data_IF_306387657455
#
_entry.id   IF_306387657455
#
_cell.length_a   1.000
_cell.length_b   1.000
_cell.length_c   1.000
_cell.angle_alpha   90.00
_cell.angle_beta   90.00
_cell.angle_gamma   90.00
#
_symmetry.space_group_name_H-M   'P 1'
#
loop_
_entity.id
_entity.type
_entity.pdbx_description
1 polymer ?
#
# COMPACT_ATOMS: atom_id res chain seq x y z
N UNK A 1 3.81 -22.55 15.11
CA UNK A 1 2.36 -21.88 14.85
C UNK A 1 2.75 -20.49 13.84
N UNK A 2 1.85 -20.96 12.95
CA UNK A 2 2.10 -19.83 11.90
C UNK A 2 1.52 -18.62 12.03
N UNK A 3 2.42 -17.60 12.29
CA UNK A 3 1.79 -16.23 12.47
C UNK A 3 0.79 -15.31 11.55
N UNK A 4 -0.58 -15.34 12.78
CA UNK A 4 -1.12 -14.73 11.55
C UNK A 4 -1.11 -13.63 11.40
N UNK A 5 -1.39 -12.99 10.17
CA UNK A 5 -0.82 -11.78 9.56
C UNK A 5 -2.03 -10.87 9.80
N UNK A 6 -1.13 -9.86 10.31
CA UNK A 6 -2.00 -8.54 10.86
C UNK A 6 -2.93 -8.22 9.98
N UNK A 7 -4.45 -7.84 10.36
CA UNK A 7 -5.03 -7.00 9.78
C UNK A 7 -5.28 -5.81 10.07
N UNK A 8 -5.85 -5.23 9.04
CA UNK A 8 -6.10 -3.63 9.60
C UNK A 8 -8.08 -3.14 8.70
N UNK A 9 -8.92 -2.59 9.28
CA UNK A 9 -10.42 -2.35 8.55
C UNK A 9 -9.63 -0.51 8.58
N UNK A 10 -9.78 -0.35 7.41
CA UNK A 10 -10.10 0.99 7.17
C UNK A 10 -11.10 1.74 6.59
N UNK A 11 -11.53 2.79 6.91
CA UNK A 11 -12.78 3.42 6.34
C UNK A 11 -12.31 4.57 5.63
N UNK A 12 -12.36 4.25 4.20
CA UNK A 12 -12.26 5.26 3.31
C UNK A 12 -13.91 6.04 2.80
N UNK A 13 -13.10 7.12 2.05
CA UNK A 13 -14.46 8.07 1.80
C UNK A 13 -14.53 6.94 0.33
N UNK A 14 -16.04 7.30 -0.47
CA UNK A 14 -16.82 6.72 -1.48
C UNK A 14 -15.80 6.51 -2.64
N UNK A 15 -15.66 7.92 -3.04
CA UNK A 15 -14.92 8.16 -4.10
C UNK A 15 -13.84 7.84 -4.48
N UNK A 16 -12.79 7.46 -3.01
CA UNK A 16 -11.56 6.63 -3.35
C UNK A 16 -11.76 5.17 -3.09
N UNK A 17 -12.84 4.64 -2.59
CA UNK A 17 -13.12 3.07 -2.67
C UNK A 17 -13.25 2.50 -4.35
N UNK A 18 -14.06 3.78 -4.87
CA UNK A 18 -14.73 3.24 -6.09
C UNK A 18 -13.12 3.70 -7.02
N UNK A 19 -12.38 4.42 -6.88
CA UNK A 19 -11.06 4.58 -7.66
C UNK A 19 -9.96 3.13 -7.18
N UNK A 20 -10.06 2.62 -5.92
CA UNK A 20 -9.37 2.04 -5.97
C UNK A 20 -9.70 0.50 -6.44
N UNK A 21 -11.10 0.20 -6.44
CA UNK A 21 -11.53 -0.79 -7.13
C UNK A 21 -11.24 -0.52 -8.47
N UNK A 22 -11.25 0.21 -9.21
CA UNK A 22 -11.23 0.64 -11.09
C UNK A 22 -9.70 0.20 -10.82
N UNK A 23 -9.14 1.02 -10.21
CA UNK A 23 -7.19 0.70 -10.35
C UNK A 23 -6.90 -1.12 -10.07
N UNK A 24 -7.69 -2.15 -9.14
CA UNK A 24 -7.97 -3.26 -8.68
C UNK A 24 -8.14 -3.82 -10.02
N UNK A 25 -9.12 -3.42 -10.61
CA UNK A 25 -9.79 -4.31 -12.04
C UNK A 25 -8.66 -4.04 -12.89
N UNK A 26 -8.05 -3.00 -13.55
CA UNK A 26 -7.18 -2.59 -14.61
C UNK A 26 -6.04 -3.32 -14.18
N UNK A 27 -5.44 -4.30 -13.30
CA UNK A 27 -4.27 -4.83 -12.49
C UNK A 27 -4.77 -6.21 -12.26
N UNK A 28 -5.79 -6.55 -12.80
CA UNK A 28 -6.68 -7.84 -12.33
C UNK A 28 -6.18 -8.38 -10.64
N UNK A 29 -6.41 -7.48 -9.82
CA UNK A 29 -6.33 -7.73 -8.36
C UNK A 29 -7.37 -7.50 -7.47
N UNK A 30 -7.79 -7.58 -6.26
CA UNK A 30 -8.71 -7.33 -5.39
C UNK A 30 -8.56 -6.04 -4.66
N UNK A 31 -8.92 -5.36 -4.53
CA UNK A 31 -8.79 -3.90 -4.00
C UNK A 31 -8.28 -3.87 -2.65
N UNK A 32 -8.10 -5.20 -1.52
CA UNK A 32 -7.50 -4.87 -0.81
C UNK A 32 -6.04 -5.39 -0.98
N UNK A 33 -5.87 -6.40 -1.83
CA UNK A 33 -4.35 -5.86 -2.64
C UNK A 33 -3.56 -5.20 -3.14
N UNK A 34 -4.41 -4.40 -3.79
CA UNK A 34 -4.28 -3.26 -4.41
C UNK A 34 -3.74 -2.04 -3.17
N UNK A 35 -4.59 -1.92 -2.44
CA UNK A 35 -4.25 -0.98 -1.07
C UNK A 35 -2.80 -1.57 -0.87
N UNK A 36 -2.56 -2.85 -0.57
CA UNK A 36 -1.54 -3.30 0.30
C UNK A 36 -0.34 -3.01 -0.57
N UNK A 37 -0.46 -2.80 -1.92
CA UNK A 37 0.83 -2.58 -3.00
C UNK A 37 0.78 -1.22 -2.73
N UNK A 38 -0.06 -0.49 -2.82
CA UNK A 38 0.10 1.02 -2.49
C UNK A 38 1.22 1.43 -1.21
N UNK A 39 0.62 0.52 -0.71
CA UNK A 39 1.34 1.42 1.22
C UNK A 39 2.58 0.10 1.01
N UNK A 40 3.20 -0.80 0.46
CA UNK A 40 4.32 -1.20 -0.19
C UNK A 40 5.08 -0.51 -0.92
N UNK A 41 4.40 0.62 -1.91
CA UNK A 41 5.31 1.35 -2.75
C UNK A 41 5.78 2.81 -1.86
N UNK A 42 4.93 3.31 -1.01
CA UNK A 42 5.14 4.18 -0.38
C UNK A 42 6.20 4.01 0.57
N UNK A 43 5.94 2.75 1.29
CA UNK A 43 7.44 2.18 2.61
C UNK A 43 8.53 2.14 1.81
N UNK A 44 8.50 1.26 0.37
CA UNK A 44 9.91 1.88 -0.52
C UNK A 44 10.05 2.84 -0.87
N UNK A 45 9.72 3.64 -0.88
CA UNK A 45 9.95 5.55 -1.27
C UNK A 45 10.59 6.16 -0.33
N UNK A 46 9.92 5.53 1.22
CA UNK A 46 10.44 6.68 2.15
C UNK A 46 11.64 5.44 2.31
N UNK A 47 12.05 4.34 2.55
CA UNK A 47 13.12 3.82 2.89
C UNK A 47 13.93 3.99 2.01
N UNK A 48 13.97 4.72 0.77
CA UNK A 48 14.90 4.66 -0.26
C UNK A 48 15.30 6.12 0.00
N UNK A 49 14.53 7.12 0.47
CA UNK A 49 14.85 8.33 0.79
C UNK A 49 15.85 8.51 1.89
N UNK A 50 15.17 7.53 2.96
CA UNK A 50 15.89 7.38 4.52
C UNK A 50 17.42 6.78 4.46
N UNK A 51 17.13 6.18 3.10
CA UNK A 51 19.00 5.58 2.74
C UNK A 51 19.88 6.94 2.13
N UNK A 52 19.61 7.18 1.48
CA UNK A 52 20.26 8.73 0.95
C UNK A 52 20.47 9.88 2.08
N UNK A 53 19.75 10.29 2.82
CA UNK A 53 19.95 10.74 4.08
C UNK A 53 21.13 10.41 4.76
N UNK A 54 21.51 9.40 5.03
CA UNK A 54 22.79 8.86 5.72
C UNK A 54 23.99 8.89 5.41
N UNK A 55 24.08 8.96 3.63
CA UNK A 55 25.23 9.07 3.05
C UNK A 55 25.79 10.91 2.82
N UNK A 56 24.81 11.43 3.57
CA UNK A 56 25.27 13.07 3.29
C UNK A 56 25.92 13.71 4.67
N UNK A 57 26.59 12.65 5.19
CA UNK A 57 26.66 13.53 6.60
C UNK A 57 28.19 12.89 6.74
#
# INVERSE_FOLDING_TARGET
>A
MEKRKSQIIVRIPLELREWITMEANKNCRSANMQIVYFLNQIKNSELGNGLNDSITK
#
